data_IF_937297411616
#
_entry.id   IF_937297411616
#
_cell.length_a   1.000
_cell.length_b   1.000
_cell.length_c   1.000
_cell.angle_alpha   90.00
_cell.angle_beta   90.00
_cell.angle_gamma   90.00
#
_symmetry.space_group_name_H-M   'P 1'
#
loop_
_entity.id
_entity.type
_entity.pdbx_description
1 polymer ?
#
# COMPACT_ATOMS: atom_id res chain seq x y z
N UNK A 1 59.93 -14.14 44.76
CA UNK A 1 59.05 -14.91 45.66
C UNK A 1 57.25 -14.22 46.04
N UNK A 2 56.67 -14.96 44.98
CA UNK A 2 55.37 -14.81 45.53
C UNK A 2 54.29 -13.85 44.90
N UNK A 3 54.22 -13.84 43.41
CA UNK A 3 53.21 -12.96 42.60
C UNK A 3 52.00 -12.87 42.86
N UNK A 4 51.19 -11.98 43.39
CA UNK A 4 50.06 -11.96 43.68
C UNK A 4 49.32 -11.91 42.55
N UNK A 5 48.46 -12.88 41.97
CA UNK A 5 47.08 -12.47 41.24
C UNK A 5 45.83 -11.88 41.34
N UNK A 6 45.69 -11.53 41.15
CA UNK A 6 44.39 -11.05 41.73
C UNK A 6 43.30 -11.41 40.55
N UNK A 7 42.59 -12.58 41.00
CA UNK A 7 41.41 -13.30 40.12
C UNK A 7 40.20 -12.02 40.16
N UNK A 8 39.96 -11.11 39.53
CA UNK A 8 38.95 -10.00 39.04
C UNK A 8 37.84 -11.18 38.54
N UNK A 9 37.03 -11.65 38.70
CA UNK A 9 35.72 -13.03 37.64
C UNK A 9 34.80 -11.29 37.95
N UNK A 10 34.53 -10.91 36.59
CA UNK A 10 33.47 -10.01 36.18
C UNK A 10 32.89 -10.75 35.51
N UNK A 11 31.34 -11.14 36.64
CA UNK A 11 29.98 -11.85 36.29
C UNK A 11 29.31 -10.79 35.35
N UNK A 12 29.61 -10.54 33.82
CA UNK A 12 29.07 -10.21 33.13
C UNK A 12 27.61 -11.32 32.92
N UNK A 13 26.43 -10.75 33.57
CA UNK A 13 25.03 -10.94 33.16
C UNK A 13 24.80 -10.74 31.70
N UNK A 14 25.18 -11.33 30.85
CA UNK A 14 24.44 -11.46 29.66
C UNK A 14 22.43 -11.41 29.70
N UNK A 15 22.11 -10.23 30.34
CA UNK A 15 20.70 -10.11 29.91
C UNK A 15 20.40 -9.64 28.74
N UNK A 16 20.57 -10.88 28.07
CA UNK A 16 20.16 -10.87 27.00
C UNK A 16 18.35 -10.56 26.67
N UNK A 17 18.05 -9.28 26.36
CA UNK A 17 17.02 -8.65 26.23
C UNK A 17 16.67 -9.49 25.12
N UNK A 18 15.59 -10.59 25.35
CA UNK A 18 14.46 -11.25 24.16
C UNK A 18 13.57 -10.03 23.83
N UNK A 19 13.84 -9.22 22.65
CA UNK A 19 12.55 -8.63 22.43
C UNK A 19 11.74 -9.44 22.28
N UNK A 20 10.84 -9.19 23.20
CA UNK A 20 9.34 -10.39 23.26
C UNK A 20 8.33 -9.32 22.15
N UNK A 21 8.61 -9.99 20.90
CA UNK A 21 7.61 -9.13 20.33
C UNK A 21 6.28 -9.55 20.28
N UNK A 22 5.82 -8.57 20.37
CA UNK A 22 4.28 -8.78 21.21
C UNK A 22 3.37 -8.94 19.85
N UNK A 23 3.13 -10.28 20.01
CA UNK A 23 2.34 -10.95 18.80
C UNK A 23 0.84 -10.76 19.50
N UNK A 24 0.39 -9.98 18.16
CA UNK A 24 -0.86 -9.86 17.87
C UNK A 24 -1.71 -9.47 16.63
N UNK A 25 -3.00 -9.83 16.52
CA UNK A 25 -3.76 -9.44 15.48
C UNK A 25 -4.31 -8.15 15.64
N UNK A 26 -4.19 -7.21 14.05
CA UNK A 26 -4.59 -6.12 14.20
C UNK A 26 -6.18 -6.07 13.59
N UNK A 27 -6.97 -5.07 13.58
CA UNK A 27 -8.52 -4.83 13.29
C UNK A 27 -8.61 -3.79 12.38
N UNK A 28 -9.16 -4.04 11.46
CA UNK A 28 -9.87 -2.53 10.52
C UNK A 28 -10.78 -3.14 10.52
N UNK A 29 -11.83 -1.64 10.41
CA UNK A 29 -13.07 -1.56 10.05
C UNK A 29 -13.23 -1.65 8.90
N UNK A 30 -14.28 -2.24 8.39
CA UNK A 30 -14.73 -2.67 6.81
C UNK A 30 -15.62 -1.58 6.10
N UNK A 31 -16.46 -0.89 6.75
CA UNK A 31 -16.54 0.56 6.31
C UNK A 31 -16.00 1.48 6.41
N UNK A 32 -15.01 1.98 7.22
CA UNK A 32 -13.99 3.23 7.74
C UNK A 32 -12.55 2.97 7.47
N UNK A 33 -12.13 1.82 6.91
CA UNK A 33 -11.10 1.46 7.18
C UNK A 33 -9.96 1.81 8.32
N UNK A 34 -10.52 2.54 9.40
CA UNK A 34 -9.88 2.63 10.64
C UNK A 34 -9.86 1.51 11.51
N UNK A 35 -8.36 1.43 12.00
CA UNK A 35 -7.73 0.83 13.03
C UNK A 35 -9.10 0.66 14.35
N UNK A 36 -9.32 -0.62 14.81
CA UNK A 36 -10.21 -0.34 15.98
C UNK A 36 -9.47 -0.93 17.07
N UNK A 37 -8.62 -1.97 16.88
CA UNK A 37 -7.49 -2.57 17.85
C UNK A 37 -6.39 -3.63 17.32
N UNK A 38 -6.67 -4.10 18.40
CA UNK A 38 -5.69 -5.47 18.41
C UNK A 38 -6.00 -6.60 19.58
N UNK A 39 -6.02 -7.70 19.30
CA UNK A 39 -6.50 -9.00 20.11
C UNK A 39 -5.00 -9.67 21.15
N UNK A 40 -5.10 -10.81 21.87
CA UNK A 40 -4.27 -11.24 22.37
C UNK A 40 -3.35 -12.62 21.38
N UNK A 41 -3.80 -12.52 20.24
CA UNK A 41 -3.51 -14.46 19.74
C UNK A 41 -2.00 -14.11 19.05
N UNK A 42 -1.39 -15.32 19.33
CA UNK A 42 0.04 -15.43 18.60
C UNK A 42 -0.01 -15.35 17.22
N UNK A 43 -0.08 -14.69 16.41
CA UNK A 43 -0.19 -14.09 15.14
C UNK A 43 -0.11 -12.95 15.00
N UNK A 44 0.56 -12.41 13.94
CA UNK A 44 0.68 -11.02 13.21
C UNK A 44 -0.06 -10.37 12.14
N UNK A 45 -1.25 -10.83 12.03
CA UNK A 45 -1.95 -10.49 11.12
C UNK A 45 -2.50 -9.40 10.97
N UNK A 46 -2.80 -8.38 9.91
CA UNK A 46 -4.25 -7.75 9.48
C UNK A 46 -5.01 -8.41 9.23
N UNK A 47 -6.20 -7.60 10.02
CA UNK A 47 -7.69 -8.37 9.56
C UNK A 47 -8.76 -7.11 9.73
N UNK A 48 -9.91 -7.50 8.85
CA UNK A 48 -10.49 -6.44 8.00
C UNK A 48 -11.87 -7.18 8.79
N UNK A 49 -13.24 -6.17 9.48
CA UNK A 49 -14.17 -6.59 10.25
C UNK A 49 -15.13 -5.60 10.53
N UNK A 50 -16.27 -6.34 10.50
CA UNK A 50 -17.19 -5.15 11.26
C UNK A 50 -17.27 -4.45 12.47
N UNK A 51 -17.82 -3.46 12.40
CA UNK A 51 -17.65 -2.85 13.60
C UNK A 51 -18.21 -3.50 14.80
N UNK A 52 -19.77 -3.68 14.05
CA UNK A 52 -20.60 -4.66 15.19
C UNK A 52 -20.05 -5.40 15.95
N UNK A 53 -19.33 -6.63 15.17
CA UNK A 53 -18.41 -7.50 15.87
C UNK A 53 -17.67 -7.12 16.52
N UNK A 54 -17.02 -6.28 16.11
CA UNK A 54 -15.61 -6.05 17.01
C UNK A 54 -16.67 -5.09 18.47
N UNK A 55 -17.76 -4.87 18.31
CA UNK A 55 -18.29 -4.30 19.42
C UNK A 55 -18.83 -5.27 20.22
N UNK A 56 -19.82 -6.27 19.74
CA UNK A 56 -20.35 -7.58 20.24
C UNK A 56 -18.66 -8.02 20.94
N UNK A 57 -17.70 -8.50 20.73
CA UNK A 57 -16.52 -8.52 21.61
C UNK A 57 -16.03 -8.42 22.67
N UNK A 58 -15.98 -6.79 22.33
CA UNK A 58 -16.07 -6.16 23.91
C UNK A 58 -16.77 -6.65 25.15
N UNK A 59 -18.39 -6.39 24.50
CA UNK A 59 -19.41 -6.36 25.48
C UNK A 59 -19.61 -7.80 25.74
N UNK A 60 -19.83 -9.05 24.79
CA UNK A 60 -20.59 -10.31 25.19
C UNK A 60 -19.22 -11.20 25.16
N UNK A 61 -17.67 -11.33 24.93
CA UNK A 61 -17.29 -11.98 24.64
C UNK A 61 -15.63 -11.89 25.56
N UNK A 62 -15.92 -11.31 26.66
CA UNK A 62 -14.77 -10.69 27.60
C UNK A 62 -13.83 -9.96 27.01
N UNK A 63 -14.13 -9.40 25.94
CA UNK A 63 -12.71 -8.28 25.32
C UNK A 63 -11.85 -8.95 24.11
N UNK A 64 -11.34 -8.26 23.50
CA UNK A 64 -10.12 -8.87 22.71
C UNK A 64 -9.28 -9.49 23.18
N UNK A 65 -8.91 -9.74 24.26
CA UNK A 65 -7.84 -10.40 24.48
C UNK A 65 -8.16 -11.97 25.41
N UNK A 66 -9.08 -12.13 25.31
CA UNK A 66 -9.77 -12.94 26.21
C UNK A 66 -10.14 -14.29 25.23
N UNK A 67 -9.93 -15.61 25.04
CA UNK A 67 -10.07 -16.81 24.61
C UNK A 67 -11.09 -16.93 23.75
N UNK A 68 -12.10 -16.56 24.25
CA UNK A 68 -13.68 -16.23 23.32
C UNK A 68 -13.82 -15.08 22.68
N UNK A 69 -13.37 -13.80 22.94
CA UNK A 69 -12.80 -12.70 22.29
C UNK A 69 -12.03 -13.47 20.96
N UNK A 70 -10.81 -13.90 20.99
CA UNK A 70 -10.06 -14.06 20.21
C UNK A 70 -10.99 -14.79 18.81
N UNK A 71 -11.09 -16.08 19.74
CA UNK A 71 -11.91 -17.08 18.86
C UNK A 71 -13.28 -16.39 17.68
N UNK A 72 -14.05 -15.17 18.33
CA UNK A 72 -14.88 -15.00 17.96
C UNK A 72 -14.51 -14.18 16.63
N UNK A 73 -13.37 -12.81 17.47
CA UNK A 73 -12.86 -11.74 16.37
C UNK A 73 -12.28 -13.00 15.29
N UNK A 74 -11.44 -13.89 15.29
CA UNK A 74 -11.00 -14.71 14.05
C UNK A 74 -12.05 -15.19 13.21
N UNK A 75 -12.87 -15.66 13.45
CA UNK A 75 -14.17 -16.25 12.80
C UNK A 75 -15.33 -15.26 11.81
N UNK A 76 -15.22 -13.64 12.49
CA UNK A 76 -15.71 -13.20 12.15
C UNK A 76 -15.00 -11.64 11.16
N UNK A 77 -14.18 -12.39 10.90
CA UNK A 77 -12.93 -11.22 10.07
C UNK A 77 -12.28 -11.75 8.83
N UNK A 78 -11.97 -11.60 8.27
CA UNK A 78 -10.97 -11.91 7.34
C UNK A 78 -9.22 -11.20 7.30
N UNK A 79 -8.38 -12.40 6.75
CA UNK A 79 -6.82 -12.09 7.11
C UNK A 79 -6.64 -11.40 5.89
N UNK A 80 -5.80 -9.97 5.77
CA UNK A 80 -5.48 -9.76 4.70
C UNK A 80 -4.47 -10.33 3.90
N UNK A 81 -4.51 -10.01 2.98
CA UNK A 81 -3.73 -10.46 2.31
C UNK A 81 -3.13 -9.66 0.64
N UNK A 82 -1.83 -9.77 0.25
CA UNK A 82 -1.73 -8.69 -0.57
C UNK A 82 -1.19 -10.02 -2.06
N UNK A 83 -1.79 -9.00 -3.30
CA UNK A 83 -1.81 -10.00 -4.56
C UNK A 83 -0.42 -9.03 -5.06
N UNK A 84 0.72 -9.29 -4.26
CA UNK A 84 2.00 -7.90 -5.02
C UNK A 84 2.10 -8.36 -6.27
N UNK A 85 1.91 -9.44 -6.94
CA UNK A 85 2.86 -9.70 -8.10
C UNK A 85 1.50 -9.38 -9.22
N UNK A 86 0.42 -9.06 -8.85
CA UNK A 86 -0.71 -9.09 -9.94
C UNK A 86 -1.13 -7.18 -9.58
N UNK A 87 -0.37 -6.51 -8.42
CA UNK A 87 -0.63 -5.37 -8.60
C UNK A 87 0.81 -4.75 -9.59
N UNK A 88 1.99 -5.30 -9.20
CA UNK A 88 2.99 -4.83 -9.98
C UNK A 88 3.04 -5.54 -11.50
N UNK A 89 2.94 -6.05 -12.42
CA UNK A 89 1.84 -6.52 -13.62
C UNK A 89 0.54 -5.38 -14.32
N UNK A 90 -0.02 -5.06 -13.14
CA UNK A 90 -1.19 -3.90 -13.39
C UNK A 90 -0.33 -2.55 -13.42
N UNK A 91 1.42 -2.04 -12.48
CA UNK A 91 1.54 -0.93 -12.58
C UNK A 91 2.46 -0.96 -14.21
N UNK A 92 3.29 -2.13 -14.50
CA UNK A 92 3.55 -2.03 -15.67
C UNK A 92 2.90 -1.98 -16.66
N UNK A 93 1.99 -2.43 -16.53
CA UNK A 93 0.17 -2.41 -18.18
C UNK A 93 -0.03 -1.30 -17.94
N UNK A 94 -0.30 -0.36 -17.36
CA UNK A 94 -0.77 1.09 -17.44
C UNK A 94 0.26 1.79 -18.18
N UNK A 95 1.62 1.25 -17.70
CA UNK A 95 2.84 2.16 -17.85
C UNK A 95 2.95 2.32 -19.26
N UNK A 96 2.90 0.58 -19.97
CA UNK A 96 3.25 0.24 -21.62
C UNK A 96 2.05 1.16 -22.48
N UNK A 97 0.74 0.89 -21.57
CA UNK A 97 -0.45 1.36 -21.80
C UNK A 97 -0.41 2.86 -22.11
N UNK A 98 0.38 3.76 -21.66
CA UNK A 98 0.16 5.21 -21.84
C UNK A 98 0.82 5.47 -22.57
N UNK A 99 1.99 5.24 -22.79
CA UNK A 99 3.44 5.09 -23.53
C UNK A 99 3.13 4.94 -24.57
N UNK A 100 2.13 3.83 -25.31
CA UNK A 100 1.28 3.64 -26.56
C UNK A 100 0.54 4.88 -27.20
N UNK A 101 -0.19 5.11 -26.06
CA UNK A 101 -1.69 5.46 -26.14
C UNK A 101 -1.66 7.17 -26.50
N UNK A 102 -0.25 7.43 -25.76
CA UNK A 102 -0.17 8.83 -25.10
C UNK A 102 -1.47 9.47 -24.05
N UNK A 103 -1.95 8.75 -23.78
CA UNK A 103 -3.38 9.08 -22.83
C UNK A 103 -2.94 8.60 -21.19
N UNK A 104 -3.10 9.17 -20.18
CA UNK A 104 -3.42 8.38 -18.85
C UNK A 104 -4.09 7.41 -18.90
N UNK A 105 -3.53 6.56 -18.19
CA UNK A 105 -4.21 4.82 -18.13
C UNK A 105 -4.23 4.73 -16.63
N UNK A 106 -4.73 3.92 -16.03
CA UNK A 106 -5.01 3.92 -14.34
C UNK A 106 -5.83 2.86 -13.89
N UNK A 107 -5.43 2.18 -12.31
CA UNK A 107 -5.59 0.91 -11.36
C UNK A 107 -5.73 1.99 -10.23
N UNK A 108 -6.91 1.04 -9.93
CA UNK A 108 -6.92 1.55 -8.60
C UNK A 108 -6.32 0.25 -7.57
N UNK A 109 -5.71 0.20 -6.74
CA UNK A 109 -5.53 -0.64 -5.55
C UNK A 109 -6.06 -0.57 -4.50
N UNK A 110 -7.15 -2.23 -4.03
CA UNK A 110 -8.46 -1.87 -3.88
C UNK A 110 -8.50 -3.18 -2.26
N UNK A 111 -8.76 -2.52 -1.45
CA UNK A 111 -9.02 -4.25 -0.51
C UNK A 111 -10.09 -4.33 -0.55
N UNK A 112 -10.58 -5.56 -1.13
CA UNK A 112 -12.15 -6.33 -1.06
C UNK A 112 -12.09 -6.73 0.74
N UNK A 113 -13.60 -6.17 0.92
CA UNK A 113 -13.47 -6.10 2.48
C UNK A 113 -14.38 -7.37 2.95
N UNK A 114 -14.84 -7.62 2.17
CA UNK A 114 -16.00 -9.05 2.16
C UNK A 114 -14.56 -10.62 2.11
N UNK A 115 -13.35 -10.44 1.53
CA UNK A 115 -12.84 -11.55 1.82
C UNK A 115 -11.18 -11.18 2.01
N UNK A 116 -10.94 -9.94 2.33
CA UNK A 116 -9.18 -9.17 2.92
C UNK A 116 -8.35 -9.22 2.17
N UNK A 117 -8.94 -9.57 0.40
CA UNK A 117 -7.48 -9.40 -0.53
C UNK A 117 -7.64 -8.19 -1.09
N UNK A 118 -6.28 -7.85 -1.13
CA UNK A 118 -5.51 -6.28 -1.85
C UNK A 118 -5.30 -6.75 -3.14
N UNK A 119 -5.83 -6.04 -4.14
CA UNK A 119 -5.14 -6.32 -5.26
C UNK A 119 -5.70 -4.95 -6.18
N UNK A 120 -5.01 -5.37 -7.21
CA UNK A 120 -5.29 -4.07 -8.48
C UNK A 120 -6.35 -4.23 -9.64
N UNK A 121 -7.22 -3.28 -9.91
CA UNK A 121 -8.57 -3.24 -10.21
C UNK A 121 -8.41 -1.95 -11.51
N UNK A 122 -8.36 -2.12 -12.69
CA UNK A 122 -8.34 -1.56 -13.77
C UNK A 122 -9.68 -0.78 -13.98
N UNK A 123 -9.27 0.52 -14.12
CA UNK A 123 -10.45 1.42 -14.55
C UNK A 123 -10.45 1.42 -15.94
N UNK A 124 -11.71 0.58 -16.45
CA UNK A 124 -11.92 0.51 -18.05
C UNK A 124 -12.62 1.68 -18.57
N UNK A 125 -13.09 2.61 -17.71
CA UNK A 125 -13.67 3.74 -18.53
C UNK A 125 -13.13 4.60 -19.58
N UNK A 126 -13.42 4.34 -20.72
CA UNK A 126 -12.83 4.97 -21.88
C UNK A 126 -12.85 6.53 -22.08
N UNK A 127 -13.75 6.83 -21.42
CA UNK A 127 -14.58 8.44 -21.63
C UNK A 127 -13.40 9.37 -20.50
N UNK A 128 -12.97 8.76 -19.39
CA UNK A 128 -12.44 9.41 -18.64
C UNK A 128 -10.85 9.43 -18.98
N UNK A 129 -10.41 8.85 -20.02
CA UNK A 129 -8.86 9.36 -20.32
C UNK A 129 -8.92 10.35 -20.99
N UNK A 130 -7.90 11.06 -20.06
CA UNK A 130 -7.31 12.00 -21.11
C UNK A 130 -5.47 12.16 -21.48
N UNK A 131 -5.09 13.07 -21.38
CA UNK A 131 -3.83 13.06 -21.76
C UNK A 131 -2.88 14.11 -20.71
N UNK A 132 -3.87 14.48 -19.75
CA UNK A 132 -3.55 15.33 -18.60
C UNK A 132 -4.02 15.41 -17.07
N UNK A 133 -5.38 14.72 -17.32
CA UNK A 133 -6.04 14.39 -15.95
C UNK A 133 -6.47 13.21 -16.18
N UNK A 134 -6.68 12.22 -15.22
CA UNK A 134 -8.18 11.39 -15.01
C UNK A 134 -8.91 11.24 -13.61
N UNK A 135 -10.17 11.13 -13.81
CA UNK A 135 -10.87 11.02 -12.73
C UNK A 135 -11.49 9.97 -12.38
N UNK A 136 -11.67 10.13 -10.72
CA UNK A 136 -11.81 9.09 -10.50
C UNK A 136 -13.04 9.09 -9.84
N UNK A 137 -14.32 7.90 -10.15
CA UNK A 137 -15.74 7.89 -9.90
C UNK A 137 -15.27 6.75 -8.52
N UNK A 138 -15.86 7.20 -7.04
CA UNK A 138 -15.97 7.11 -6.20
C UNK A 138 -17.50 6.73 -5.69
N UNK A 139 -18.07 6.29 -4.65
CA UNK A 139 -18.61 6.52 -3.65
C UNK A 139 -18.77 5.85 -2.30
N UNK A 140 -19.30 6.34 -1.82
CA UNK A 140 -19.38 6.55 -0.06
C UNK A 140 -20.28 5.60 0.66
N UNK A 141 -20.09 4.43 1.28
CA UNK A 141 -21.50 3.40 1.80
C UNK A 141 -21.99 4.35 3.59
N UNK A 142 -21.34 4.82 3.51
CA UNK A 142 -21.93 5.83 5.11
C UNK A 142 -21.08 7.29 5.43
N UNK A 143 -21.29 7.97 6.30
CA UNK A 143 -20.88 8.76 6.95
C UNK A 143 -19.61 8.44 7.70
N UNK A 144 -18.19 8.86 6.91
CA UNK A 144 -16.74 8.69 7.48
C UNK A 144 -16.58 7.33 6.40
N UNK A 145 -17.02 6.90 5.63
CA UNK A 145 -16.41 6.18 4.94
C UNK A 145 -15.61 6.55 3.76
N UNK A 146 -14.26 5.05 4.05
CA UNK A 146 -13.34 5.48 3.03
C UNK A 146 -13.80 5.02 1.57
N UNK A 147 -13.28 5.16 0.26
CA UNK A 147 -14.03 5.44 -0.98
C UNK A 147 -14.14 3.83 -1.23
N UNK A 148 -14.86 3.77 -2.40
CA UNK A 148 -15.54 2.74 -2.79
C UNK A 148 -15.14 3.40 -4.36
N UNK A 149 -14.72 2.16 -4.99
CA UNK A 149 -15.01 2.24 -6.95
C UNK A 149 -15.25 1.12 -7.07
N UNK A 150 -16.32 0.02 -5.79
CA UNK A 150 -17.45 -0.78 -6.45
C UNK A 150 -17.77 -1.61 -5.16
N UNK A 151 -18.41 -2.16 -5.51
CA UNK A 151 -19.40 -3.35 -3.75
C UNK A 151 -18.27 -4.16 -3.12
N UNK A 152 -17.27 -3.77 -2.27
CA UNK A 152 -16.94 -4.25 -1.20
C UNK A 152 -15.61 -3.72 -1.65
N UNK A 153 -14.95 -3.10 -2.70
CA UNK A 153 -13.84 -2.45 -2.64
C UNK A 153 -13.55 -0.76 -2.36
N UNK A 154 -12.90 -1.13 -1.06
CA UNK A 154 -12.12 -0.23 -0.71
C UNK A 154 -11.43 0.49 -1.37
N UNK A 155 -10.99 1.46 -1.77
CA UNK A 155 -9.71 2.27 -2.46
C UNK A 155 -9.40 2.57 -1.21
N UNK A 156 -7.63 2.01 -1.74
CA UNK A 156 -6.63 1.98 -0.92
C UNK A 156 -5.72 3.67 -1.77
N UNK A 157 -5.41 3.34 -2.35
CA UNK A 157 -4.83 4.20 -3.73
C UNK A 157 -4.98 4.39 -5.18
N UNK A 158 -4.47 4.94 -6.13
CA UNK A 158 -4.54 5.31 -7.25
C UNK A 158 -3.03 4.96 -7.94
N UNK A 159 -3.12 3.94 -9.27
CA UNK A 159 -1.60 4.62 -10.16
C UNK A 159 -2.28 4.83 -11.61
N UNK A 160 -1.29 5.72 -11.65
CA UNK A 160 -1.96 6.34 -13.28
C UNK A 160 -0.48 6.63 -14.11
N UNK A 161 -0.29 6.43 -15.44
CA UNK A 161 0.93 6.92 -16.18
C UNK A 161 0.36 8.39 -16.60
N UNK A 162 1.82 8.60 -16.61
CA UNK A 162 2.02 10.28 -17.23
C UNK A 162 2.60 9.73 -18.90
N UNK A 163 1.38 10.66 -19.56
CA UNK A 163 2.35 10.28 -21.07
C UNK A 163 3.39 11.73 -21.54
N UNK A 164 3.68 11.06 -22.40
CA UNK A 164 4.91 12.24 -23.10
C UNK A 164 4.19 13.56 -23.74
N UNK A 165 4.67 14.63 -22.98
CA UNK A 165 4.38 16.25 -23.51
C UNK A 165 4.19 16.14 -25.19
N UNK A 166 3.20 16.57 -25.69
CA UNK A 166 3.82 17.04 -27.13
C UNK A 166 3.31 18.28 -28.04
N UNK A 167 3.39 19.63 -26.56
CA UNK A 167 3.35 20.46 -26.85
C UNK A 167 4.69 21.07 -26.81
N UNK A 168 5.31 21.76 -27.77
CA UNK A 168 6.55 22.14 -28.22
C UNK A 168 6.90 22.93 -27.14
N UNK A 169 6.60 24.09 -26.19
CA UNK A 169 6.83 24.85 -25.37
C UNK A 169 6.53 24.51 -24.14
N UNK A 170 6.29 22.84 -24.13
CA UNK A 170 6.08 22.31 -22.38
C UNK A 170 7.09 20.80 -22.32
N UNK A 171 7.45 21.01 -21.05
CA UNK A 171 8.13 19.63 -20.82
C UNK A 171 7.55 18.75 -19.78
N UNK A 172 7.37 17.40 -19.70
CA UNK A 172 7.03 16.46 -18.26
C UNK A 172 8.30 17.35 -17.43
N UNK A 173 7.45 16.74 -16.20
CA UNK A 173 8.05 16.85 -15.01
C UNK A 173 7.73 15.76 -14.21
N UNK A 174 8.89 15.25 -13.50
CA UNK A 174 9.41 13.90 -12.84
C UNK A 174 8.57 14.33 -11.84
N UNK A 175 7.55 13.85 -11.54
CA UNK A 175 6.63 13.91 -9.98
C UNK A 175 5.12 13.74 -10.21
N UNK A 176 4.36 14.14 -9.35
CA UNK A 176 3.20 13.49 -9.15
C UNK A 176 2.46 15.36 -9.75
N UNK A 177 1.66 15.64 -10.44
CA UNK A 177 1.02 17.09 -10.63
C UNK A 177 0.31 17.19 -9.33
N UNK A 178 0.01 19.13 -9.85
CA UNK A 178 -0.85 19.51 -8.84
C UNK A 178 -2.56 18.60 -8.39
N UNK A 179 -3.28 18.16 -9.62
CA UNK A 179 -4.27 17.83 -9.22
C UNK A 179 -4.16 16.45 -8.53
N UNK A 180 -3.32 15.73 -8.80
CA UNK A 180 -3.01 14.38 -8.08
C UNK A 180 -2.92 15.01 -6.04
N UNK A 181 -2.21 16.00 -5.88
CA UNK A 181 -1.85 16.44 -4.61
C UNK A 181 -3.61 16.77 -3.89
N UNK A 182 -4.43 17.63 -5.39
CA UNK A 182 -5.88 17.84 -4.36
C UNK A 182 -6.46 16.62 -4.17
N UNK A 183 -6.81 15.81 -5.40
CA UNK A 183 -7.64 14.30 -5.37
C UNK A 183 -6.77 13.41 -4.59
N UNK A 184 -5.67 13.36 -3.93
CA UNK A 184 -4.98 12.45 -2.46
C UNK A 184 -5.43 13.36 -1.27
N UNK A 185 -5.63 14.49 -0.89
CA UNK A 185 -6.25 15.29 0.15
C UNK A 185 -8.05 14.76 0.09
N UNK A 186 -8.26 15.37 -1.30
CA UNK A 186 -10.11 15.17 -1.11
C UNK A 186 -10.09 13.83 -0.81
N UNK A 187 -9.65 12.71 -1.35
CA UNK A 187 -10.13 11.27 -1.16
C UNK A 187 -9.34 10.63 -0.13
N UNK A 188 -8.85 11.00 0.39
CA UNK A 188 -7.58 10.62 1.95
C UNK A 188 -6.90 9.26 1.50
N UNK A 189 -6.62 9.02 0.32
CA UNK A 189 -5.62 7.68 -0.24
C UNK A 189 -4.50 8.42 -1.08
N UNK A 190 -3.69 7.09 -1.03
CA UNK A 190 -2.46 7.79 -2.05
C UNK A 190 -2.29 7.44 -3.62
N UNK A 191 -1.91 8.85 -4.02
CA UNK A 191 -1.71 8.31 -5.37
C UNK A 191 -0.37 8.26 -5.93
N UNK A 192 -0.30 7.37 -6.78
CA UNK A 192 1.15 6.71 -7.34
C UNK A 192 1.41 7.59 -8.73
N UNK A 193 2.21 7.71 -9.54
CA UNK A 193 2.12 8.50 -10.80
C UNK A 193 3.45 7.76 -11.64
N UNK A 194 3.52 7.06 -12.78
CA UNK A 194 4.43 6.17 -13.41
C UNK A 194 4.84 7.17 -14.63
N UNK A 195 6.49 7.37 -14.42
CA UNK A 195 6.95 8.45 -15.84
C UNK A 195 6.95 7.18 -17.10
N UNK A 196 5.33 7.42 -17.82
CA UNK A 196 5.59 6.55 -18.64
C UNK A 196 5.92 7.57 -20.07
N UNK A 197 6.96 8.66 -19.81
CA UNK A 197 7.08 9.61 -20.93
C UNK A 197 8.93 9.37 -21.47
N UNK A 198 9.46 8.91 -20.16
CA UNK A 198 11.09 8.93 -20.06
C UNK A 198 11.72 7.18 -19.81
N UNK A 199 11.78 6.53 -20.33
CA UNK A 199 12.79 5.51 -20.41
C UNK A 199 14.15 5.62 -19.72
N UNK A 200 14.63 5.35 -18.59
CA UNK A 200 15.82 5.52 -18.36
C UNK A 200 16.29 4.08 -18.86
N UNK A 201 17.46 4.20 -19.38
CA UNK A 201 18.22 3.53 -19.91
C UNK A 201 19.15 3.07 -18.63
N UNK A 202 18.77 2.13 -17.54
CA UNK A 202 20.21 1.69 -16.64
C UNK A 202 19.90 -0.05 -16.14
N UNK A 203 19.70 -0.97 -17.35
CA UNK A 203 20.37 -2.26 -17.54
C UNK A 203 19.38 -2.77 -18.65
N UNK A 204 20.52 -3.21 -19.48
CA UNK A 204 19.73 -3.79 -20.73
C UNK A 204 20.37 -4.95 -20.42
N UNK A 205 19.56 -6.02 -20.10
CA UNK A 205 19.56 -7.81 -20.17
C UNK A 205 18.47 -8.36 -20.90
N UNK A 206 19.14 -9.16 -21.84
CA UNK A 206 18.44 -9.69 -23.47
C UNK A 206 17.36 -10.85 -23.25
N UNK A 207 16.87 -10.57 -22.14
CA UNK A 207 15.41 -11.37 -21.68
C UNK A 207 14.34 -11.34 -21.36
N UNK A 208 13.31 -9.96 -22.12
CA UNK A 208 12.21 -9.51 -21.85
C UNK A 208 11.41 -9.39 -23.17
N UNK A 209 10.17 -9.52 -23.53
CA UNK A 209 9.20 -9.57 -24.36
C UNK A 209 9.90 -8.42 -24.94
N UNK A 210 9.68 -7.83 -26.20
CA UNK A 210 10.22 -6.76 -27.22
C UNK A 210 9.72 -5.32 -26.73
N UNK A 211 9.84 -4.19 -25.74
CA UNK A 211 9.84 -3.55 -25.37
C UNK A 211 9.38 -2.44 -24.34
N UNK A 212 8.78 -3.20 -23.34
CA UNK A 212 8.45 -2.97 -21.84
C UNK A 212 9.83 -1.97 -21.04
N UNK A 213 10.03 -0.86 -20.64
CA UNK A 213 11.00 0.05 -19.95
C UNK A 213 10.83 -0.46 -18.63
N UNK A 214 11.80 0.15 -17.50
CA UNK A 214 11.72 0.18 -15.88
C UNK A 214 11.47 1.91 -16.02
N UNK A 215 10.35 2.16 -15.41
CA UNK A 215 9.49 3.39 -14.74
C UNK A 215 9.87 3.88 -14.10
N UNK A 216 10.07 5.20 -13.40
CA UNK A 216 9.69 5.59 -12.28
C UNK A 216 8.88 6.45 -11.48
N UNK A 217 8.49 6.00 -10.69
CA UNK A 217 7.21 5.41 -9.84
C UNK A 217 7.31 6.84 -8.75
N UNK A 218 6.49 7.86 -8.58
CA UNK A 218 6.18 8.86 -7.45
C UNK A 218 4.64 8.58 -6.88
N UNK A 219 5.02 9.22 -5.42
CA UNK A 219 3.88 9.52 -4.57
C UNK A 219 3.56 10.62 -4.10
N UNK A 220 1.60 10.77 -4.23
CA UNK A 220 1.67 11.73 -3.20
C UNK A 220 0.77 11.12 -2.24
N UNK A 221 0.87 11.21 -0.73
CA UNK A 221 0.06 10.80 0.30
C UNK A 221 -1.52 11.37 0.99
N UNK A 222 -2.06 11.23 1.17
CA UNK A 222 -3.64 12.18 1.54
C UNK A 222 -2.78 13.41 2.69
N UNK A 223 -1.76 12.98 2.76
CA UNK A 223 -1.66 14.49 3.59
C UNK A 223 -1.53 16.06 2.85
N UNK A 224 -0.51 15.28 1.05
CA UNK A 224 -0.30 16.07 0.16
C UNK A 224 1.32 16.19 0.19
N UNK A 225 2.19 15.57 1.25
CA UNK A 225 3.34 14.93 0.65
C UNK A 225 3.43 14.27 -0.33
N UNK A 226 4.65 14.79 -1.41
CA UNK A 226 5.30 14.13 -2.09
C UNK A 226 6.35 13.60 -2.00
N UNK A 227 6.74 12.56 -2.62
CA UNK A 227 7.76 11.43 -2.48
C UNK A 227 8.04 11.19 -3.91
N UNK A 228 9.49 11.56 -4.66
CA UNK A 228 9.89 11.22 -6.13
C UNK A 228 10.36 10.31 -6.01
N UNK A 229 10.53 9.56 -7.03
CA UNK A 229 11.22 8.33 -7.27
C UNK A 229 11.33 7.52 -6.20
N UNK A 230 10.22 6.81 -5.61
CA UNK A 230 10.23 5.68 -4.63
C UNK A 230 10.45 4.69 -5.10
N UNK A 231 10.60 4.30 -6.44
CA UNK A 231 10.88 3.36 -6.57
C UNK A 231 10.31 2.92 -8.57
N UNK A 232 10.40 1.43 -8.71
CA UNK A 232 10.23 1.90 -10.29
C UNK A 232 9.74 0.78 -10.87
N UNK A 233 9.01 0.47 -11.68
CA UNK A 233 8.14 -0.78 -12.44
C UNK A 233 9.19 -2.11 -13.01
N UNK A 234 8.64 -3.13 -13.16
CA UNK A 234 9.23 -4.05 -13.24
C UNK A 234 10.72 -4.53 -14.63
N UNK A 235 9.80 -3.35 -15.64
CA UNK A 235 10.63 -3.02 -16.92
C UNK A 235 11.46 -4.62 -17.38
N UNK A 236 12.38 -4.49 -18.14
CA UNK A 236 13.07 -5.42 -18.87
C UNK A 236 13.90 -6.14 -17.91
N UNK A 237 13.86 -6.37 -16.78
CA UNK A 237 14.77 -7.17 -15.95
C UNK A 237 13.56 -8.10 -15.11
N UNK A 238 12.28 -8.02 -14.97
CA UNK A 238 11.36 -8.52 -13.91
C UNK A 238 11.65 -7.79 -12.38
N UNK A 239 12.72 -6.76 -12.27
CA UNK A 239 12.88 -6.13 -10.86
C UNK A 239 11.97 -5.15 -10.56
N UNK A 240 11.41 -4.35 -9.56
CA UNK A 240 10.65 -3.93 -9.23
C UNK A 240 11.28 -3.50 -7.55
N UNK A 241 11.10 -2.03 -7.58
CA UNK A 241 11.92 -1.48 -6.22
C UNK A 241 10.93 -0.87 -5.34
N UNK A 242 9.81 -1.22 -5.94
CA UNK A 242 8.88 -0.91 -4.94
C UNK A 242 7.68 -1.67 -4.38
N UNK A 243 7.40 -1.89 -3.37
CA UNK A 243 6.72 -3.22 -2.77
C UNK A 243 5.39 -2.64 -1.75
N UNK A 244 4.12 -2.43 -3.17
CA UNK A 244 3.18 -2.05 -2.51
C UNK A 244 2.67 -2.92 -1.61
N UNK A 245 2.51 -4.26 -1.33
CA UNK A 245 2.21 -4.94 -0.09
C UNK A 245 2.39 -4.18 1.09
N UNK A 246 4.03 -4.35 1.28
CA UNK A 246 4.31 -3.50 2.22
C UNK A 246 4.15 -1.70 2.80
N UNK A 247 3.97 -1.18 1.67
CA UNK A 247 3.34 -0.18 1.78
C UNK A 247 1.75 -0.02 2.49
N UNK A 248 1.19 -0.73 1.69
CA UNK A 248 -0.26 -0.60 1.68
C UNK A 248 -0.66 -1.48 3.57
N UNK A 249 -0.12 -2.65 3.43
CA UNK A 249 0.24 -2.54 5.18
C UNK A 249 0.75 -1.94 6.45
N UNK A 250 1.74 -1.24 5.90
CA UNK A 250 2.21 -0.36 7.00
C UNK A 250 0.88 0.70 7.26
N UNK A 251 0.43 1.73 6.19
CA UNK A 251 -0.37 2.28 6.22
C UNK A 251 -1.44 2.30 6.82
N UNK A 252 -2.23 0.43 6.73
CA UNK A 252 -3.32 0.12 7.48
C UNK A 252 -3.12 0.03 9.09
N UNK A 253 -1.79 -0.17 9.48
CA UNK A 253 -1.29 -0.32 10.54
C UNK A 253 -1.23 0.99 10.83
N UNK A 254 -1.77 1.83 11.98
CA UNK A 254 -1.88 2.85 12.70
C UNK A 254 -0.97 3.17 13.56
N UNK A 255 0.10 1.84 13.94
CA UNK A 255 0.97 1.68 15.29
C UNK A 255 3.09 1.76 14.86
N UNK A 256 2.43 1.54 13.16
CA UNK A 256 3.37 1.54 12.52
C UNK A 256 3.31 3.39 11.52
N UNK A 257 3.88 4.62 12.08
CA UNK A 257 4.58 5.75 12.38
C UNK A 257 5.82 5.91 11.42
N UNK A 258 6.20 4.82 10.57
CA UNK A 258 7.92 4.74 9.87
C UNK A 258 7.89 6.07 9.52
N UNK A 259 8.89 6.62 10.33
CA UNK A 259 9.84 8.12 9.27
C UNK A 259 10.49 6.91 8.14
N UNK A 260 10.03 7.02 7.22
CA UNK A 260 10.37 6.89 5.75
C UNK A 260 11.37 7.50 5.44
N UNK A 261 12.69 7.27 6.00
CA UNK A 261 13.85 7.74 6.21
C UNK A 261 14.25 7.74 4.13
#
# INVERSE_FOLDING_TARGET
MITKYCLFITLICLFSFNSVYSYKDYYIDRVTGEELGSDGSKTNNLRVIDIREWNYVIEEKGGPRSISGIQELHKNSYVVTFDENQIQKEVQRIADDTMKEGLENQVFIVLNVNNGKVSAVRDWIPELKTNKEIIISTYSVGRNSAPRVGEGLMLLGQLHGHPKEIQENKRNVRSVSGFDIEVAKELGVTIFAVDAFSSFDVFESRKSKKGSKSLHIHSVGKDGKTKNFIGRTFGKKGVNTFNFSNYFNLILRREYRVRIL
#
